data_IF_279236687884
#
_entry.id   IF_279236687884
#
_cell.length_a   1.000
_cell.length_b   1.000
_cell.length_c   1.000
_cell.angle_alpha   90.00
_cell.angle_beta   90.00
_cell.angle_gamma   90.00
#
_symmetry.space_group_name_H-M   'P 1'
#
loop_
_entity.id
_entity.type
_entity.pdbx_description
1 polymer ?
#
# COMPACT_ATOMS: atom_id res chain seq x y z
N UNK A 1 15.81 12.09 15.65
CA UNK A 1 14.74 11.93 14.33
C UNK A 1 15.62 13.54 14.13
N UNK A 2 16.23 13.84 12.49
CA UNK A 2 16.54 14.85 11.46
C UNK A 2 15.91 14.19 10.46
N UNK A 3 14.80 15.24 9.96
CA UNK A 3 14.65 15.67 8.38
C UNK A 3 15.61 16.53 7.68
N UNK A 4 15.66 15.32 6.65
CA UNK A 4 17.35 16.23 5.83
C UNK A 4 16.34 16.81 4.68
N UNK A 5 15.23 15.96 4.33
CA UNK A 5 14.69 16.57 2.51
C UNK A 5 13.28 16.05 2.36
N UNK A 6 12.45 17.01 2.24
CA UNK A 6 11.45 16.39 1.64
C UNK A 6 11.14 16.80 -0.14
N UNK A 7 10.68 16.54 -1.01
CA UNK A 7 10.23 15.72 -2.09
C UNK A 7 9.33 15.52 -3.02
N UNK A 8 8.95 15.15 -4.07
CA UNK A 8 8.54 14.69 -5.10
C UNK A 8 9.02 13.35 -5.58
N UNK A 9 8.15 12.45 -6.17
CA UNK A 9 8.50 11.36 -6.74
C UNK A 9 7.99 11.52 -8.40
N UNK A 10 6.83 12.24 -8.00
CA UNK A 10 5.90 12.77 -9.15
C UNK A 10 6.12 14.39 -9.66
N UNK A 11 6.69 14.50 -10.99
CA UNK A 11 6.82 15.63 -11.55
C UNK A 11 5.97 16.50 -11.52
N UNK A 12 5.99 17.91 -11.08
CA UNK A 12 4.54 18.62 -11.66
C UNK A 12 3.93 18.79 -12.67
N UNK A 13 4.82 19.23 -13.54
CA UNK A 13 4.28 19.49 -14.77
C UNK A 13 4.46 18.57 -16.20
N UNK A 14 4.03 17.39 -15.83
CA UNK A 14 3.57 16.02 -16.91
C UNK A 14 2.67 15.39 -16.93
N UNK A 15 1.76 15.54 -15.90
CA UNK A 15 0.92 14.60 -15.75
C UNK A 15 -0.69 15.56 -15.40
N UNK A 16 -1.40 15.56 -16.79
CA UNK A 16 -2.77 16.39 -16.66
C UNK A 16 -3.86 15.15 -15.98
N UNK A 17 -3.63 14.12 -15.26
CA UNK A 17 -4.17 13.60 -14.23
C UNK A 17 -3.91 13.88 -12.96
N UNK A 18 -4.27 14.66 -12.05
CA UNK A 18 -3.78 14.90 -10.89
C UNK A 18 -4.31 14.24 -9.68
N UNK A 19 -4.43 12.84 -10.28
CA UNK A 19 -4.45 11.89 -8.67
C UNK A 19 -3.74 10.40 -8.92
N UNK A 20 -2.42 11.01 -7.83
CA UNK A 20 -1.09 10.08 -7.35
C UNK A 20 -1.61 9.53 -6.57
N UNK A 21 -1.80 8.13 -6.05
CA UNK A 21 -1.97 8.03 -4.36
C UNK A 21 -1.46 6.20 -4.23
N UNK A 22 -1.06 5.68 -2.99
CA UNK A 22 -1.22 4.47 -2.77
C UNK A 22 0.13 4.06 -2.79
N UNK A 23 1.29 4.77 -2.79
CA UNK A 23 2.67 4.48 -3.25
C UNK A 23 3.27 3.06 -1.85
N UNK A 24 4.33 2.33 -3.01
CA UNK A 24 5.22 1.71 -2.66
C UNK A 24 6.72 2.13 -2.85
N UNK A 25 7.59 1.84 -1.64
CA UNK A 25 9.20 1.91 -2.02
C UNK A 25 9.56 0.80 -1.51
N UNK A 26 10.48 0.07 -2.36
CA UNK A 26 12.05 -0.66 -1.81
C UNK A 26 12.87 -0.31 -2.13
N UNK A 27 14.11 -0.61 -1.34
CA UNK A 27 15.36 -0.71 -1.48
C UNK A 27 15.84 -2.23 -2.45
N UNK A 28 16.41 -1.87 -3.86
CA UNK A 28 16.68 -3.23 -4.62
C UNK A 28 18.02 -3.47 -4.35
N UNK A 29 18.42 -4.56 -4.69
CA UNK A 29 20.37 -5.32 -4.17
C UNK A 29 20.91 -4.52 -5.18
N UNK A 30 20.79 -3.78 -5.65
CA UNK A 30 21.48 -3.03 -6.75
C UNK A 30 21.95 -1.85 -6.08
N UNK A 31 21.18 -1.35 -5.13
CA UNK A 31 21.40 0.01 -4.39
C UNK A 31 20.34 0.76 -4.93
N UNK A 32 19.46 0.75 -6.07
CA UNK A 32 18.63 1.22 -6.65
C UNK A 32 17.26 1.83 -5.84
N UNK A 33 16.69 2.73 -5.81
CA UNK A 33 15.07 2.92 -4.88
C UNK A 33 14.03 2.41 -6.00
N UNK A 34 13.30 1.36 -6.04
CA UNK A 34 12.04 1.55 -6.80
C UNK A 34 10.64 2.07 -6.11
N UNK A 35 10.11 3.28 -6.65
CA UNK A 35 8.63 3.47 -6.27
C UNK A 35 8.25 2.98 -7.27
N UNK A 36 6.44 2.58 -6.78
CA UNK A 36 5.35 2.38 -7.70
C UNK A 36 4.49 3.17 -7.09
N UNK A 37 2.99 3.11 -7.80
CA UNK A 37 1.91 4.04 -7.01
C UNK A 37 0.38 3.79 -7.99
N UNK A 38 -0.47 4.34 -7.71
CA UNK A 38 -1.82 4.40 -8.71
C UNK A 38 -1.95 5.93 -8.95
N UNK A 39 -1.76 5.75 -10.59
CA UNK A 39 -1.29 7.02 -11.50
C UNK A 39 -2.54 7.11 -12.65
N UNK A 40 -2.15 8.32 -13.26
CA UNK A 40 -3.18 8.30 -14.67
C UNK A 40 -4.57 8.65 -14.30
N UNK A 41 -4.69 8.99 -13.04
CA UNK A 41 -6.16 8.89 -12.40
C UNK A 41 -6.87 10.26 -12.24
N UNK A 42 -7.92 10.43 -12.86
CA UNK A 42 -8.99 11.85 -12.61
C UNK A 42 -9.56 11.68 -11.25
N UNK A 43 -10.02 10.95 -10.65
CA UNK A 43 -10.31 10.61 -9.18
C UNK A 43 -10.00 9.42 -8.49
N UNK A 44 -10.21 9.42 -6.89
CA UNK A 44 -10.11 7.71 -6.05
C UNK A 44 -10.59 7.31 -6.90
N UNK A 45 -11.49 6.94 -7.66
CA UNK A 45 -12.28 5.68 -8.69
C UNK A 45 -12.11 6.18 -9.90
N UNK A 46 -11.38 5.37 -10.88
CA UNK A 46 -10.84 6.06 -12.06
C UNK A 46 -11.14 5.18 -13.26
N UNK A 47 -11.40 4.32 -14.14
CA UNK A 47 -11.48 3.37 -15.29
C UNK A 47 -10.31 3.69 -15.88
N UNK A 48 -8.97 4.86 -15.74
CA UNK A 48 -8.41 5.16 -16.42
C UNK A 48 -6.82 4.77 -15.73
N UNK A 49 -7.37 4.41 -14.07
CA UNK A 49 -5.95 4.06 -13.36
C UNK A 49 -5.15 2.89 -13.69
N UNK A 50 -3.59 3.15 -13.79
CA UNK A 50 -2.67 2.40 -14.05
C UNK A 50 -1.62 2.32 -12.53
N UNK A 51 -0.67 1.20 -12.78
CA UNK A 51 -0.08 0.76 -11.95
C UNK A 51 1.08 1.93 -12.26
N UNK A 52 2.08 3.09 -11.69
CA UNK A 52 3.70 3.92 -12.43
C UNK A 52 4.40 3.14 -11.48
N UNK A 53 5.36 3.31 -12.13
CA UNK A 53 6.41 3.14 -11.35
C UNK A 53 7.85 4.62 -11.65
N UNK A 54 8.90 4.95 -10.86
CA UNK A 54 9.96 5.41 -10.89
C UNK A 54 10.97 4.67 -9.93
N UNK A 55 12.57 5.26 -10.34
CA UNK A 55 13.13 4.44 -9.83
C UNK A 55 14.43 5.94 -9.24
N UNK A 56 15.21 6.03 -8.39
CA UNK A 56 16.05 6.81 -8.02
C UNK A 56 17.35 5.94 -7.56
N UNK A 57 18.72 6.59 -8.66
CA UNK A 57 19.83 6.29 -8.60
C UNK A 57 20.60 6.42 -7.28
N UNK A 58 20.07 7.92 -6.79
CA UNK A 58 20.89 8.34 -6.08
C UNK A 58 20.53 8.88 -4.15
N UNK A 59 19.90 7.82 -4.11
CA UNK A 59 19.34 7.08 -2.58
C UNK A 59 17.59 8.10 -2.40
N UNK A 60 17.17 8.41 -3.07
CA UNK A 60 15.84 8.94 -2.98
C UNK A 60 15.80 10.66 -3.10
N UNK A 61 17.47 11.01 -3.58
CA UNK A 61 17.43 12.29 -3.71
C UNK A 61 16.67 13.42 -5.03
N UNK A 62 16.47 12.04 -6.43
CA UNK A 62 16.19 12.71 -7.53
C UNK A 62 15.62 11.28 -8.02
N UNK A 63 14.18 10.99 -8.89
CA UNK A 63 13.59 10.24 -9.23
C UNK A 63 13.73 10.41 -10.81
N UNK A 64 13.69 8.93 -11.59
CA UNK A 64 13.78 9.35 -12.88
C UNK A 64 12.08 9.76 -13.53
N UNK A 65 11.96 9.51 -14.83
CA UNK A 65 10.54 9.58 -14.79
C UNK A 65 9.93 8.19 -15.17
N UNK A 66 8.51 8.69 -14.19
CA UNK A 66 7.74 7.47 -14.44
C UNK A 66 7.26 6.57 -15.71
N UNK A 67 7.34 5.50 -15.55
CA UNK A 67 7.02 4.32 -16.61
C UNK A 67 6.03 3.97 -16.16
N UNK A 68 5.18 2.91 -17.09
CA UNK A 68 3.89 2.02 -17.02
C UNK A 68 4.33 0.98 -16.26
N UNK A 69 4.08 0.31 -15.16
CA UNK A 69 4.58 -1.39 -15.06
C UNK A 69 3.17 -2.18 -14.89
N UNK A 70 1.85 -1.80 -15.04
CA UNK A 70 0.62 -2.20 -15.21
C UNK A 70 -0.59 -1.34 -15.69
N UNK A 71 -1.16 -1.74 -16.63
CA UNK A 71 -2.40 -1.51 -17.39
C UNK A 71 -3.40 -2.48 -18.17
N UNK A 72 -3.97 -2.60 -17.21
CA UNK A 72 -5.49 -3.48 -17.51
C UNK A 72 -6.26 -3.20 -18.19
N UNK A 73 -7.26 -3.48 -18.64
CA UNK A 73 -8.52 -2.94 -19.23
C UNK A 73 -8.94 -2.14 -17.95
N UNK A 74 -8.99 -2.66 -16.44
CA UNK A 74 -9.95 -2.48 -15.93
C UNK A 74 -8.83 -0.98 -14.50
N UNK A 75 -9.55 -0.74 -13.70
CA UNK A 75 -8.79 0.37 -12.86
C UNK A 75 -8.21 -0.35 -12.01
N UNK A 76 -6.67 -0.01 -12.43
CA UNK A 76 -5.31 -0.48 -11.87
C UNK A 76 -4.88 0.13 -10.34
N UNK A 77 -4.60 -0.81 -9.24
CA UNK A 77 -4.28 0.36 -8.24
C UNK A 77 -3.37 -0.74 -7.32
N UNK A 78 -3.38 0.21 -6.46
CA UNK A 78 -2.49 -0.28 -4.82
C UNK A 78 -1.40 -1.19 -4.86
N UNK A 79 -0.37 -0.94 -5.76
CA UNK A 79 0.60 -1.63 -6.10
C UNK A 79 1.77 -1.45 -4.57
N UNK A 80 1.86 -2.92 -4.58
CA UNK A 80 2.77 -3.21 -3.18
C UNK A 80 4.48 -4.25 -3.60
N UNK A 81 5.57 -3.88 -3.12
CA UNK A 81 6.65 -4.40 -3.89
C UNK A 81 7.73 -4.97 -2.71
N UNK A 82 7.86 -6.04 -3.23
CA UNK A 82 8.60 -7.32 -2.43
C UNK A 82 9.77 -7.89 -3.88
N UNK A 83 11.29 -6.90 -3.07
CA UNK A 83 12.27 -7.96 -4.05
C UNK A 83 12.70 -9.29 -3.18
N UNK A 84 11.98 -10.49 -4.15
CA UNK A 84 12.10 -11.55 -3.30
C UNK A 84 13.30 -12.79 -3.99
N UNK A 85 14.05 -12.16 -4.53
CA UNK A 85 15.74 -12.43 -5.02
C UNK A 85 16.53 -11.10 -6.04
N UNK A 86 17.39 -11.03 -5.70
CA UNK A 86 18.62 -10.04 -6.57
C UNK A 86 17.32 -9.96 -7.53
N UNK A 87 17.32 -8.59 -8.66
CA UNK A 87 16.45 -8.97 -9.41
C UNK A 87 15.51 -8.78 -10.10
N UNK A 88 14.59 -9.80 -8.92
CA UNK A 88 12.87 -10.46 -9.19
C UNK A 88 12.42 -9.41 -7.86
N UNK A 89 11.33 -9.29 -8.71
CA UNK A 89 10.46 -8.55 -7.75
C UNK A 89 9.31 -9.14 -7.74
N UNK A 90 8.29 -9.40 -6.96
CA UNK A 90 6.68 -9.39 -6.87
C UNK A 90 6.26 -7.90 -6.61
N UNK A 91 4.87 -8.20 -7.23
CA UNK A 91 4.18 -6.78 -7.16
C UNK A 91 2.60 -7.43 -6.53
N UNK A 92 2.13 -6.72 -6.03
CA UNK A 92 1.01 -6.82 -5.67
C UNK A 92 0.04 -5.73 -6.23
N UNK A 93 -1.18 -6.37 -6.90
CA UNK A 93 -1.89 -4.59 -7.21
C UNK A 93 -3.27 -4.81 -7.15
N UNK A 94 -4.54 -4.45 -7.34
CA UNK A 94 -5.71 -4.42 -7.42
C UNK A 94 -6.28 -4.11 -8.42
N UNK A 95 -7.42 -4.53 -9.09
CA UNK A 95 -8.05 -4.53 -10.22
C UNK A 95 -9.74 -3.93 -10.10
N UNK A 96 -9.89 -2.97 -10.10
CA UNK A 96 -11.16 -2.36 -9.76
C UNK A 96 -12.22 -2.37 -11.23
N UNK A 97 -12.97 -3.43 -11.21
CA UNK A 97 -14.05 -3.41 -12.26
C UNK A 97 -14.93 -2.33 -12.79
N UNK A 98 -15.81 -1.99 -13.99
CA UNK A 98 -17.06 -1.39 -14.12
C UNK A 98 -18.29 -0.87 -13.35
N UNK A 99 -18.45 -1.66 -12.35
CA UNK A 99 -19.94 -1.32 -11.64
C UNK A 99 -19.11 -0.88 -10.26
N UNK A 100 -18.37 -1.01 -9.92
CA UNK A 100 -17.84 0.63 -8.91
C UNK A 100 -17.19 1.61 -9.26
N UNK A 101 -16.74 1.89 -10.62
CA UNK A 101 -17.06 3.17 -11.41
C UNK A 101 -18.41 3.76 -11.66
N UNK A 102 -19.69 2.97 -11.88
CA UNK A 102 -20.85 3.48 -11.68
C UNK A 102 -21.28 3.80 -10.68
N UNK A 103 -21.23 2.76 -9.37
CA UNK A 103 -21.63 3.13 -8.01
C UNK A 103 -20.42 4.37 -7.45
N UNK A 104 -19.73 4.64 -7.60
CA UNK A 104 -18.74 5.56 -7.19
C UNK A 104 -19.47 6.89 -7.89
N UNK A 105 -19.92 7.28 -9.56
CA UNK A 105 -20.34 8.20 -10.27
C UNK A 105 -21.37 9.02 -9.59
N UNK A 106 -22.26 8.07 -8.63
CA UNK A 106 -23.59 8.51 -8.22
C UNK A 106 -22.94 9.27 -6.54
N UNK A 107 -21.91 8.35 -5.85
CA UNK A 107 -21.34 9.25 -4.60
C UNK A 107 -20.50 10.82 -4.99
N UNK A 108 -21.28 11.71 -4.20
CA UNK A 108 -20.69 12.93 -3.97
C UNK A 108 -19.12 13.67 -3.95
N UNK A 109 -18.80 12.47 -3.07
CA UNK A 109 -17.01 12.68 -2.94
C UNK A 109 -16.32 12.22 -4.11
N UNK A 110 -16.56 11.78 -5.04
CA UNK A 110 -16.20 10.87 -6.15
C UNK A 110 -16.77 11.58 -7.68
N UNK A 111 -17.85 12.33 -7.38
CA UNK A 111 -18.19 12.97 -8.47
C UNK A 111 -17.04 13.81 -9.68
N UNK A 112 -17.41 13.63 -10.64
CA UNK A 112 -16.54 14.46 -11.93
C UNK A 112 -16.83 15.75 -11.67
N UNK A 113 -15.65 16.76 -12.20
CA UNK A 113 -15.81 18.06 -12.21
C UNK A 113 -16.84 18.54 -12.66
N UNK A 114 -16.73 18.34 -14.20
CA UNK A 114 -17.14 18.43 -15.44
C UNK A 114 -18.23 17.07 -16.13
N UNK A 115 -19.02 18.03 -16.62
CA UNK A 115 -20.08 16.83 -17.38
C UNK A 115 -19.20 16.18 -18.58
N UNK A 116 -18.01 16.77 -19.02
CA UNK A 116 -17.44 16.13 -20.13
C UNK A 116 -16.16 15.49 -19.29
N UNK A 117 -16.09 15.51 -18.40
CA UNK A 117 -14.72 14.47 -17.03
C UNK A 117 -15.75 13.12 -17.22
N UNK A 118 -17.21 13.57 -16.56
CA UNK A 118 -18.09 12.17 -16.46
C UNK A 118 -18.43 11.74 -17.36
N UNK A 119 -19.03 12.54 -18.91
CA UNK A 119 -19.04 11.07 -20.25
C UNK A 119 -17.53 10.35 -20.50
N UNK A 120 -16.71 10.99 -20.36
CA UNK A 120 -14.84 10.01 -20.25
C UNK A 120 -15.42 8.90 -19.19
N UNK A 121 -15.05 9.17 -18.45
CA UNK A 121 -15.31 8.40 -17.37
C UNK A 121 -16.65 6.77 -17.06
N UNK A 122 -17.60 7.34 -18.10
CA UNK A 122 -18.85 6.75 -18.53
C UNK A 122 -18.79 5.56 -19.55
N UNK A 123 -17.75 6.44 -20.93
CA UNK A 123 -17.03 5.62 -21.79
C UNK A 123 -16.23 5.06 -22.19
N UNK A 124 -15.17 5.04 -21.09
CA UNK A 124 -13.78 4.37 -20.62
C UNK A 124 -14.26 2.89 -20.01
N UNK A 125 -15.49 2.86 -18.95
CA UNK A 125 -16.00 2.09 -18.06
C UNK A 125 -16.96 1.07 -18.91
N UNK A 126 -17.82 1.86 -19.83
CA UNK A 126 -18.70 0.85 -20.94
C UNK A 126 -17.85 0.28 -22.22
N UNK A 127 -16.54 0.52 -22.33
CA UNK A 127 -15.31 -0.57 -23.26
C UNK A 127 -15.49 -1.63 -22.10
N UNK A 128 -14.75 -1.85 -20.88
CA UNK A 128 -14.66 -3.00 -20.35
C UNK A 128 -15.85 -3.91 -20.33
N UNK A 129 -15.28 -4.63 -21.28
CA UNK A 129 -15.84 -6.65 -21.53
C UNK A 129 -15.74 -7.08 -19.86
N UNK A 130 -17.06 -8.06 -20.10
CA UNK A 130 -17.08 -9.44 -19.04
C UNK A 130 -15.92 -10.41 -19.21
N UNK A 131 -15.32 -10.26 -20.60
CA UNK A 131 -13.77 -10.63 -20.31
C UNK A 131 -13.06 -10.29 -19.91
N UNK A 132 -13.20 -8.82 -19.61
CA UNK A 132 -11.71 -7.88 -19.00
C UNK A 132 -11.83 -8.50 -17.76
N UNK A 133 -13.01 -8.55 -17.28
CA UNK A 133 -13.72 -8.42 -15.46
C UNK A 133 -13.03 -10.29 -15.55
N UNK A 134 -13.50 -10.54 -15.88
CA UNK A 134 -13.47 -12.20 -15.92
C UNK A 134 -11.73 -12.97 -15.62
N UNK A 135 -10.56 -12.00 -16.21
CA UNK A 135 -9.47 -12.41 -16.51
C UNK A 135 -9.04 -11.27 -15.54
N UNK A 136 -8.71 -10.33 -15.11
CA UNK A 136 -8.02 -9.25 -14.37
C UNK A 136 -8.79 -8.92 -13.13
N UNK A 137 -10.08 -8.71 -12.83
CA UNK A 137 -11.11 -7.88 -11.52
C UNK A 137 -10.48 -9.06 -10.51
N UNK A 138 -9.96 -8.09 -9.27
CA UNK A 138 -9.73 -8.57 -8.16
C UNK A 138 -8.04 -7.96 -7.68
N UNK A 139 -7.57 -8.40 -6.95
CA UNK A 139 -5.97 -8.86 -6.74
C UNK A 139 -5.39 -9.38 -7.51
N UNK A 140 -4.16 -8.55 -7.73
CA UNK A 140 -3.60 -9.92 -8.39
C UNK A 140 -1.63 -9.74 -8.11
N UNK A 141 -1.32 -10.36 -8.27
CA UNK A 141 0.24 -11.42 -8.80
C UNK A 141 0.91 -10.68 -10.06
N UNK A 142 2.23 -9.41 -9.92
CA UNK A 142 2.90 -10.06 -11.25
C UNK A 142 4.00 -9.80 -10.40
N UNK A 143 5.30 -10.44 -11.51
CA UNK A 143 6.60 -10.87 -11.30
C UNK A 143 7.23 -10.29 -12.43
N UNK A 144 8.59 -9.36 -11.83
CA UNK A 144 9.61 -8.86 -12.96
C UNK A 144 10.50 -9.84 -12.76
N UNK A 145 11.64 -10.13 -13.34
CA UNK A 145 12.93 -10.82 -13.21
C UNK A 145 14.11 -9.84 -13.98
N UNK A 146 14.01 -8.39 -13.98
CA UNK A 146 14.66 -7.20 -14.47
C UNK A 146 15.09 -6.72 -14.03
N UNK A 147 14.97 -6.26 -12.92
CA UNK A 147 14.54 -4.84 -11.52
C UNK A 147 13.31 -4.61 -11.75
N UNK A 148 12.07 -5.22 -11.77
CA UNK A 148 11.21 -4.21 -12.63
C UNK A 148 11.46 -3.29 -13.72
N UNK A 149 11.57 -3.99 -14.78
CA UNK A 149 11.76 -3.07 -16.31
C UNK A 149 10.83 -3.39 -16.84
N UNK A 150 10.67 -4.72 -16.86
CA UNK A 150 9.38 -5.32 -17.36
C UNK A 150 8.83 -6.07 -16.65
N UNK A 151 6.84 -6.86 -16.72
CA UNK A 151 6.65 -7.48 -16.15
C UNK A 151 5.30 -8.62 -16.24
N UNK A 152 5.39 -9.42 -15.76
CA UNK A 152 4.32 -11.00 -16.49
C UNK A 152 2.77 -10.22 -16.08
N UNK A 153 2.07 -11.10 -17.42
CA UNK A 153 0.53 -10.47 -16.91
C UNK A 153 0.05 -10.73 -15.67
N UNK A 154 -0.79 -9.92 -14.93
CA UNK A 154 -1.67 -10.58 -13.77
C UNK A 154 -2.15 -11.77 -13.38
N UNK A 155 -1.73 -12.63 -12.02
CA UNK A 155 -2.47 -13.49 -12.05
C UNK A 155 -3.43 -12.74 -10.54
N UNK A 156 -4.71 -13.38 -11.37
CA UNK A 156 -5.50 -12.81 -9.82
C UNK A 156 -5.54 -13.87 -8.25
N UNK A 157 -5.31 -13.47 -7.57
CA UNK A 157 -5.49 -14.12 -5.94
C UNK A 157 -6.32 -14.07 -5.12
N UNK A 158 -6.60 -14.43 -3.80
CA UNK A 158 -7.79 -13.78 -2.91
C UNK A 158 -7.73 -13.35 -2.15
N UNK A 159 -6.31 -12.55 -1.27
CA UNK A 159 -6.37 -11.56 -0.92
C UNK A 159 -5.89 -10.36 -1.25
N UNK A 160 -6.15 -9.11 -0.39
CA UNK A 160 -5.62 -7.95 -0.94
C UNK A 160 -5.33 -6.95 -0.13
N UNK A 161 -3.80 -6.18 0.30
CA UNK A 161 -3.46 -4.96 0.93
C UNK A 161 -2.67 -4.26 0.00
N UNK A 162 -2.55 -2.93 0.04
CA UNK A 162 -1.58 -2.13 -0.98
C UNK A 162 -0.20 -1.89 -0.38
N UNK A 163 -0.07 -2.49 0.76
CA UNK A 163 1.65 -2.35 0.87
C UNK A 163 2.15 -3.72 0.73
N UNK A 164 1.80 -4.56 0.19
CA UNK A 164 2.16 -5.68 -1.12
C UNK A 164 2.45 -6.92 0.79
N UNK A 165 3.72 -7.64 -0.34
CA UNK A 165 3.77 -8.55 0.59
C UNK A 165 5.48 -8.73 1.27
N UNK A 166 5.59 -9.76 2.13
CA UNK A 166 7.62 -9.72 2.77
C UNK A 166 8.01 -10.83 2.31
N UNK A 167 9.39 -11.18 2.36
CA UNK A 167 10.53 -12.35 1.94
C UNK A 167 10.32 -12.48 3.83
N UNK A 168 9.79 -13.66 4.25
CA UNK A 168 10.73 -14.36 5.74
C UNK A 168 11.98 -15.02 5.38
N UNK A 169 12.58 -15.16 6.44
CA UNK A 169 13.98 -15.71 6.59
C UNK A 169 14.38 -16.93 6.29
N UNK A 170 12.84 -17.32 6.66
CA UNK A 170 12.89 -19.23 6.05
C UNK A 170 12.58 -19.34 3.70
N UNK A 171 12.68 -18.42 3.30
CA UNK A 171 12.55 -17.65 2.04
C UNK A 171 10.89 -18.49 1.32
N UNK A 172 9.83 -18.50 2.34
CA UNK A 172 8.57 -18.27 1.83
C UNK A 172 8.41 -15.96 1.73
N UNK A 173 7.14 -16.30 0.75
CA UNK A 173 6.89 -15.22 0.74
C UNK A 173 5.17 -15.18 1.28
N UNK A 174 5.25 -14.15 2.40
CA UNK A 174 3.86 -14.00 3.17
C UNK A 174 3.08 -12.80 2.73
N UNK A 175 1.74 -12.53 1.96
CA UNK A 175 1.40 -11.67 1.65
C UNK A 175 0.23 -11.93 2.46
N UNK A 176 -0.26 -10.67 3.41
CA UNK A 176 -1.73 -10.58 4.12
C UNK A 176 -2.21 -9.25 3.68
N UNK A 177 -3.74 -9.71 4.05
CA UNK A 177 -4.77 -8.84 3.51
C UNK A 177 -6.23 -9.40 3.55
N UNK A 178 -6.83 -8.09 3.32
CA UNK A 178 -8.64 -8.60 3.30
C UNK A 178 -8.76 -9.57 2.12
N UNK A 179 -9.72 -10.27 1.88
CA UNK A 179 -10.11 -11.71 1.48
C UNK A 179 -11.37 -10.64 0.56
N UNK A 180 -10.48 -10.57 -0.47
CA UNK A 180 -11.36 -9.98 -1.89
C UNK A 180 -11.62 -10.86 -2.81
N UNK A 181 -12.52 -11.87 -2.89
CA UNK A 181 -13.02 -12.67 -4.29
C UNK A 181 -13.46 -11.55 -4.92
N UNK A 182 -13.89 -12.41 -6.98
CA UNK A 182 -14.13 -11.62 -7.72
C UNK A 182 -15.20 -10.48 -7.45
N UNK A 183 -16.63 -10.52 -6.03
CA UNK A 183 -17.04 -10.30 -5.63
C UNK A 183 -16.78 -9.18 -5.05
N UNK A 184 -16.34 -7.88 -5.11
CA UNK A 184 -15.93 -7.07 -4.08
C UNK A 184 -16.24 -7.18 -2.80
N UNK A 185 -16.46 -8.23 -2.33
CA UNK A 185 -17.11 -8.83 -1.08
C UNK A 185 -16.57 -10.11 0.02
N UNK A 186 -16.95 -10.35 0.92
CA UNK A 186 -16.68 -11.91 1.86
C UNK A 186 -17.28 -12.43 0.69
N UNK A 187 -16.87 -13.69 -0.23
CA UNK A 187 -17.93 -14.74 -0.57
C UNK A 187 -18.99 -15.26 0.34
N UNK A 188 -19.97 -15.50 0.04
CA UNK A 188 -21.21 -16.37 0.70
C UNK A 188 -20.53 -17.39 2.10
N UNK A 189 -20.59 -17.11 3.39
CA UNK A 189 -20.03 -18.22 4.22
C UNK A 189 -18.36 -17.58 4.68
N UNK A 190 -17.73 -16.58 4.19
CA UNK A 190 -16.59 -16.29 4.31
C UNK A 190 -16.30 -15.11 5.95
N UNK A 191 -15.68 -15.71 6.78
CA UNK A 191 -15.55 -14.92 7.96
C UNK A 191 -14.93 -13.67 7.70
N UNK A 192 -15.32 -12.37 7.80
CA UNK A 192 -14.49 -11.16 7.78
C UNK A 192 -13.09 -11.04 8.86
N UNK A 193 -12.38 -10.43 8.36
CA UNK A 193 -11.03 -10.49 8.70
C UNK A 193 -9.66 -10.57 7.85
N UNK A 194 -8.69 -10.86 8.55
CA UNK A 194 -7.28 -10.68 7.76
C UNK A 194 -6.86 -11.99 7.10
N UNK A 195 -6.84 -12.30 6.40
CA UNK A 195 -6.05 -13.68 5.94
C UNK A 195 -4.20 -13.36 5.74
N UNK A 196 -3.58 -14.71 5.40
CA UNK A 196 -2.79 -14.67 5.13
C UNK A 196 -2.45 -15.87 4.15
N UNK A 197 -2.02 -15.57 2.92
CA UNK A 197 -1.57 -16.02 2.22
C UNK A 197 -0.23 -16.20 1.23
N UNK A 198 0.57 -17.49 1.63
CA UNK A 198 1.40 -17.65 1.08
C UNK A 198 1.80 -18.25 -0.06
N UNK A 199 3.78 -18.07 -0.78
CA UNK A 199 4.14 -18.49 -1.61
C UNK A 199 5.66 -18.63 -1.73
N UNK A 200 5.91 -19.30 -2.37
CA UNK A 200 7.24 -20.30 -2.22
C UNK A 200 7.90 -19.15 -2.65
N UNK A 201 9.58 -19.48 -3.27
CA UNK A 201 10.32 -18.24 -3.30
C UNK A 201 10.36 -18.29 -4.82
N UNK A 202 9.51 -18.78 -5.33
CA UNK A 202 9.37 -18.68 -6.69
C UNK A 202 7.96 -17.76 -6.98
N UNK A 203 7.74 -17.39 -5.88
CA UNK A 203 6.39 -16.55 -6.10
C UNK A 203 4.86 -17.83 -6.12
N UNK A 204 5.04 -18.83 -6.70
CA UNK A 204 3.67 -19.83 -7.18
C UNK A 204 2.97 -19.86 -5.24
N UNK A 205 1.81 -19.33 -5.30
CA UNK A 205 0.82 -19.56 -3.92
C UNK A 205 0.82 -21.05 -3.29
N UNK A 206 1.03 -21.37 -2.29
CA UNK A 206 1.02 -22.66 -1.35
C UNK A 206 0.05 -22.95 -0.24
N UNK A 207 -1.12 -23.35 -0.78
CA UNK A 207 -2.01 -24.09 -0.07
C UNK A 207 -3.22 -22.61 -0.32
N UNK A 208 -4.37 -22.57 0.74
CA UNK A 208 -5.44 -21.66 0.50
C UNK A 208 -5.23 -20.79 1.54
N UNK A 209 -5.96 -19.17 0.93
CA UNK A 209 -5.61 -18.43 2.32
C UNK A 209 -5.62 -18.68 3.91
N UNK A 210 -4.89 -18.37 4.55
CA UNK A 210 -5.37 -18.51 6.31
C UNK A 210 -6.03 -17.62 7.04
N UNK A 211 -7.04 -17.50 7.31
CA UNK A 211 -7.71 -16.19 8.61
C UNK A 211 -6.70 -16.19 9.45
N UNK A 212 -6.21 -15.41 9.99
CA UNK A 212 -4.93 -14.80 11.11
C UNK A 212 -5.98 -14.12 12.28
N UNK A 213 -6.26 -13.30 11.68
CA UNK A 213 -7.25 -12.15 12.33
C UNK A 213 -8.88 -11.97 11.98
N UNK A 214 -10.16 -12.56 12.77
CA UNK A 214 -10.80 -12.48 12.37
C UNK A 214 -11.44 -10.58 13.22
N UNK A 215 -11.97 -10.56 12.29
CA UNK A 215 -12.47 -8.66 12.69
C UNK A 215 -13.69 -9.03 13.98
N UNK A 216 -13.10 -8.06 14.74
CA UNK A 216 -13.77 -8.00 16.35
C UNK A 216 -14.58 -6.88 16.52
N UNK A 217 -15.06 -6.53 17.49
CA UNK A 217 -15.57 -5.32 18.13
C UNK A 217 -16.71 -4.73 17.54
N UNK A 218 -17.54 -5.63 16.56
CA UNK A 218 -19.06 -5.91 16.72
C UNK A 218 -19.09 -5.53 14.56
N UNK A 219 -20.71 -5.17 13.85
CA UNK A 219 -20.61 -5.60 13.22
C UNK A 219 -20.06 -4.20 12.16
N UNK A 220 -19.74 -2.74 12.84
CA UNK A 220 -18.93 -1.52 11.99
C UNK A 220 -17.85 -1.66 12.11
N UNK A 221 -17.63 -2.60 12.73
CA UNK A 221 -15.68 -2.37 12.64
C UNK A 221 -15.17 -3.57 11.38
N UNK A 222 -14.31 -2.34 10.62
CA UNK A 222 -13.84 -2.73 9.51
C UNK A 222 -12.39 -2.82 9.72
N UNK A 223 -11.61 -4.25 9.48
CA UNK A 223 -10.15 -4.43 9.66
C UNK A 223 -9.85 -4.83 8.08
N UNK A 224 -8.81 -4.00 7.57
CA UNK A 224 -8.69 -3.73 6.37
C UNK A 224 -6.90 -3.47 5.95
N UNK A 225 -6.50 -3.40 5.18
CA UNK A 225 -5.42 -2.90 4.14
C UNK A 225 -4.19 -3.26 5.58
N UNK A 226 -3.88 -4.83 5.45
CA UNK A 226 -3.11 -5.13 6.65
C UNK A 226 -1.51 -4.93 6.00
N UNK A 227 0.03 -4.55 6.53
CA UNK A 227 0.84 -5.47 6.71
C UNK A 227 1.43 -6.23 7.81
N UNK A 228 2.06 -7.08 7.16
CA UNK A 228 3.15 -8.28 7.93
C UNK A 228 4.53 -7.70 7.39
N UNK A 229 5.36 -8.20 9.03
CA UNK A 229 6.57 -7.80 8.82
C UNK A 229 7.30 -8.59 9.79
N UNK A 230 8.78 -9.97 9.78
CA UNK A 230 9.22 -10.14 10.29
C UNK A 230 10.18 -9.32 10.95
N UNK A 231 10.53 -9.42 12.67
CA UNK A 231 11.10 -8.42 13.39
C UNK A 231 12.49 -9.30 13.22
N UNK A 232 13.68 -8.91 13.64
CA UNK A 232 14.96 -9.23 14.34
C UNK A 232 14.88 -10.63 14.76
N UNK A 233 14.28 -10.60 16.16
CA UNK A 233 13.93 -11.79 16.57
C UNK A 233 13.61 -13.31 16.32
N UNK A 234 12.89 -12.76 14.97
CA UNK A 234 11.65 -13.94 14.11
C UNK A 234 10.13 -13.67 14.07
N UNK A 235 9.77 -13.28 15.39
CA UNK A 235 8.41 -13.04 15.38
C UNK A 235 8.31 -12.36 14.15
N UNK A 236 6.74 -12.31 13.57
CA UNK A 236 5.65 -12.15 12.51
C UNK A 236 4.76 -11.28 12.96
N UNK A 237 5.09 -9.95 12.80
CA UNK A 237 3.87 -8.81 13.56
C UNK A 237 3.30 -8.42 11.97
N UNK A 238 1.94 -8.73 12.63
CA UNK A 238 0.74 -7.28 11.78
C UNK A 238 0.17 -6.69 11.90
N UNK A 239 0.79 -5.21 11.54
CA UNK A 239 -0.24 -3.99 11.34
C UNK A 239 -1.76 -4.27 10.76
N UNK A 240 -2.57 -3.80 11.33
CA UNK A 240 -3.85 -3.81 10.40
C UNK A 240 -4.66 -2.40 10.87
N UNK A 241 -5.06 -2.36 9.82
CA UNK A 241 -5.95 -0.56 9.77
C UNK A 241 -7.64 -0.76 10.11
N UNK A 242 -8.24 -0.43 11.21
CA UNK A 242 -9.28 -0.81 11.73
C UNK A 242 -10.02 0.36 12.02
N UNK A 243 -11.32 0.66 11.17
CA UNK A 243 -12.36 1.78 11.11
C UNK A 243 -13.26 1.37 11.80
N UNK A 244 -14.18 1.99 12.57
CA UNK A 244 -15.42 1.95 13.29
C UNK A 244 -16.07 3.39 13.19
N UNK A 245 -17.08 3.59 12.71
CA UNK A 245 -17.87 4.75 12.51
C UNK A 245 -18.79 5.28 13.72
N UNK A 246 -19.26 3.91 14.40
CA UNK A 246 -19.98 4.26 15.46
C UNK A 246 -18.87 4.37 16.80
N UNK A 247 -18.34 3.81 16.40
CA UNK A 247 -17.28 4.07 17.86
C UNK A 247 -16.14 4.77 17.56
N UNK A 248 -15.88 5.40 16.10
CA UNK A 248 -14.99 6.54 15.81
C UNK A 248 -13.90 6.54 16.12
N UNK A 249 -13.83 5.24 15.50
CA UNK A 249 -11.71 5.00 15.60
C UNK A 249 -11.40 4.61 14.25
N UNK A 250 -10.11 5.03 14.14
CA UNK A 250 -9.19 4.91 12.88
C UNK A 250 -8.19 5.03 13.45
N UNK A 251 -7.66 3.39 13.73
CA UNK A 251 -6.50 3.31 14.25
C UNK A 251 -5.55 1.69 13.60
N UNK A 252 -4.33 1.70 14.34
CA UNK A 252 -3.93 0.18 14.01
C UNK A 252 -4.04 -0.45 15.30
N UNK A 253 -4.42 -1.62 14.57
CA UNK A 253 -4.32 -3.00 15.77
C UNK A 253 -3.03 -3.97 15.40
N UNK A 254 -2.28 -4.18 16.13
CA UNK A 254 -1.43 -5.46 15.88
C UNK A 254 -1.92 -6.84 16.19
N UNK A 255 -1.76 -7.92 15.47
CA UNK A 255 -1.42 -9.30 15.78
C UNK A 255 -0.15 -10.09 15.57
N UNK A 256 0.43 -10.65 16.55
CA UNK A 256 1.66 -11.58 16.31
C UNK A 256 1.52 -12.98 16.18
N UNK A 257 2.53 -13.67 15.88
CA UNK A 257 3.23 -14.93 15.47
C UNK A 257 4.65 -15.27 15.90
N UNK A 258 4.73 -15.88 16.45
CA UNK A 258 5.84 -16.48 17.47
C UNK A 258 6.56 -17.73 16.89
N UNK A 259 5.45 -19.02 16.16
CA UNK A 259 5.76 -19.79 15.55
C UNK A 259 5.95 -19.86 13.88
N UNK A 260 6.71 -18.47 12.94
CA UNK A 260 6.50 -18.85 12.10
C UNK A 260 5.76 -18.37 11.23
N UNK A 261 4.06 -17.72 12.04
CA UNK A 261 3.25 -17.40 11.34
C UNK A 261 1.81 -18.83 10.69
N UNK A 262 2.24 -19.87 11.73
CA UNK A 262 0.89 -20.88 12.14
C UNK A 262 0.04 -20.59 12.50
N UNK A 263 0.28 -19.96 13.92
CA UNK A 263 -0.81 -18.87 14.70
C UNK A 263 -0.65 -17.45 14.93
N UNK A 264 -1.73 -17.13 15.50
CA UNK A 264 -1.08 -15.09 15.71
C UNK A 264 -2.43 -15.00 16.58
N UNK A 265 -1.83 -14.01 17.34
CA UNK A 265 -2.55 -13.60 18.62
C UNK A 265 -3.87 -12.85 18.27
N UNK A 266 -4.89 -12.93 18.88
CA UNK A 266 -5.87 -11.59 18.86
C UNK A 266 -5.77 -10.54 18.51
N UNK A 267 -5.97 -9.79 17.51
CA UNK A 267 -5.86 -8.39 16.93
C UNK A 267 -6.29 -7.47 18.13
N UNK A 268 -5.25 -6.33 18.67
CA UNK A 268 -5.41 -5.61 19.88
C UNK A 268 -4.84 -4.21 19.16
N UNK A 269 -5.66 -3.34 20.04
CA UNK A 269 -5.66 -1.86 19.39
C UNK A 269 -3.98 -1.77 20.02
N UNK A 270 -3.09 -0.56 19.59
CA UNK A 270 -2.29 0.21 19.31
C UNK A 270 -2.94 1.41 20.48
N UNK A 271 -3.80 1.93 20.66
CA UNK A 271 -4.14 3.08 20.89
C UNK A 271 -3.56 4.73 20.29
N UNK A 272 -3.12 3.94 19.01
CA UNK A 272 -2.78 5.06 18.13
C UNK A 272 -4.03 5.53 17.37
N UNK A 273 -3.77 6.68 16.92
CA UNK A 273 -4.92 7.79 15.79
C UNK A 273 -3.45 7.75 14.59
N UNK A 274 -4.22 6.50 13.07
CA UNK A 274 -3.61 6.86 11.97
C UNK A 274 -3.87 5.67 11.68
N UNK A 275 -3.73 5.60 10.22
CA UNK A 275 -3.47 4.39 9.20
C UNK A 275 -3.62 4.87 7.69
N UNK A 276 -3.40 3.61 6.92
CA UNK A 276 -3.20 2.75 7.60
C UNK A 276 -1.30 2.31 7.74
N UNK A 277 -0.74 1.43 8.17
CA UNK A 277 0.70 1.49 8.90
C UNK A 277 1.66 0.55 7.78
N UNK A 278 2.81 0.59 7.47
CA UNK A 278 3.85 0.05 7.04
C UNK A 278 5.05 -0.33 8.27
N UNK A 279 5.35 -1.37 8.15
CA UNK A 279 6.64 -1.61 9.42
C UNK A 279 8.40 -1.86 8.62
N UNK A 280 9.09 -1.33 8.76
CA UNK A 280 10.55 -1.63 8.06
C UNK A 280 11.32 -1.91 9.09
N UNK A 281 12.12 -2.78 8.94
CA UNK A 281 13.36 -2.79 9.79
C UNK A 281 14.35 -2.78 9.14
N UNK A 282 15.44 -1.73 9.36
CA UNK A 282 16.58 -0.92 9.17
C UNK A 282 18.06 -1.82 9.44
N UNK A 283 18.83 -1.59 8.26
CA UNK A 283 20.16 -2.28 8.90
C UNK A 283 20.32 -2.30 10.18
N UNK A 284 20.28 -1.54 11.05
CA UNK A 284 20.84 -2.29 12.65
C UNK A 284 19.86 -2.26 13.47
N UNK A 285 18.72 -2.87 13.38
CA UNK A 285 17.78 -4.09 13.53
C UNK A 285 16.73 -3.11 14.36
N UNK A 286 16.35 -1.84 14.63
CA UNK A 286 15.49 -0.93 14.77
C UNK A 286 14.44 -1.07 13.82
N UNK A 287 12.89 -1.27 14.58
CA UNK A 287 11.52 -1.52 13.89
C UNK A 287 10.83 -0.11 13.65
N UNK A 288 10.78 0.42 12.29
CA UNK A 288 10.01 1.88 12.36
C UNK A 288 8.77 1.36 11.57
N UNK A 289 7.55 2.30 12.27
CA UNK A 289 6.42 1.59 11.87
C UNK A 289 6.18 3.47 11.02
N UNK A 290 5.68 3.86 10.10
CA UNK A 290 5.56 4.60 9.85
C UNK A 290 3.47 4.74 9.36
N UNK A 291 2.39 5.55 9.04
CA UNK A 291 1.46 5.68 9.41
C UNK A 291 0.84 7.40 8.77
N UNK A 292 0.03 7.42 8.09
CA UNK A 292 -1.16 8.99 7.86
C UNK A 292 -1.57 9.10 8.79
N UNK A 293 -2.06 10.62 9.31
CA UNK A 293 -2.73 10.89 10.64
C UNK A 293 -4.29 11.85 9.52
N UNK A 294 -4.64 11.85 10.07
CA UNK A 294 -5.96 12.09 8.99
C UNK A 294 -6.65 12.91 10.42
N UNK A 295 -6.31 13.42 11.20
CA UNK A 295 -6.72 14.07 12.02
C UNK A 295 -5.68 15.28 12.37
N UNK A 296 -6.60 16.50 12.33
CA UNK A 296 -5.41 17.48 12.83
C UNK A 296 -4.26 17.11 13.88
N UNK A 297 -3.08 17.65 13.83
CA UNK A 297 -2.83 18.13 12.52
C UNK A 297 -2.10 17.10 11.79
N UNK A 298 -2.70 17.29 10.60
CA UNK A 298 -3.15 16.09 9.17
C UNK A 298 -1.57 15.78 8.44
N UNK A 299 -0.91 14.44 8.46
CA UNK A 299 0.42 14.24 7.63
C UNK A 299 0.65 12.76 7.93
N UNK A 300 1.99 12.61 7.86
CA UNK A 300 2.97 11.50 7.92
C UNK A 300 3.22 11.23 9.31
N UNK A 301 3.10 10.31 10.40
CA UNK A 301 3.71 10.03 11.35
C UNK A 301 4.79 8.58 11.56
N UNK A 302 5.61 8.76 12.38
CA UNK A 302 6.14 7.87 12.50
C UNK A 302 6.75 7.43 14.00
N UNK A 303 6.98 6.08 14.66
CA UNK A 303 7.38 5.40 15.68
C UNK A 303 8.78 4.19 15.27
N UNK A 304 8.91 4.26 16.89
CA UNK A 304 10.15 3.37 16.57
C UNK A 304 10.69 2.36 17.70
N UNK A 305 10.54 0.86 17.36
CA UNK A 305 10.70 0.05 18.26
C UNK A 305 12.20 -0.42 18.62
N UNK A 306 12.53 -0.54 19.12
CA UNK A 306 14.34 -0.97 19.67
C UNK A 306 14.08 -2.39 20.52
N UNK A 307 12.78 -3.22 20.55
CA UNK A 307 12.33 -4.76 21.11
C UNK A 307 11.48 -5.67 20.11
N UNK A 308 11.93 -5.34 18.72
CA UNK A 308 10.91 -5.99 18.01
C UNK A 308 9.49 -5.52 18.39
N UNK A 309 8.83 -5.02 18.42
CA UNK A 309 7.61 -4.16 18.15
C UNK A 309 6.82 -4.51 19.46
N UNK A 310 7.14 -5.04 20.51
CA UNK A 310 6.64 -4.84 21.61
C UNK A 310 6.27 -3.39 22.23
N UNK A 311 6.98 -2.66 22.72
CA UNK A 311 7.14 -1.02 23.02
C UNK A 311 7.48 -0.47 21.72
N UNK A 312 7.05 0.90 21.43
CA UNK A 312 7.48 2.19 20.81
C UNK A 312 7.40 3.08 21.35
N UNK A 313 8.56 4.07 20.49
CA UNK A 313 8.81 5.71 20.87
C UNK A 313 7.22 6.54 21.14
N UNK A 314 7.21 7.57 21.43
CA UNK A 314 6.07 9.00 21.05
C UNK A 314 6.32 8.82 19.86
N UNK A 315 5.46 9.46 18.85
CA UNK A 315 5.04 9.91 17.30
C UNK A 315 5.94 10.82 17.19
N UNK A 316 6.55 10.60 15.53
CA UNK A 316 7.36 11.82 15.10
C UNK A 316 6.81 11.84 14.27
N UNK A 317 6.76 13.24 13.93
CA UNK A 317 5.74 13.56 12.86
C UNK A 317 6.90 13.98 11.68
N UNK A 318 6.70 13.56 10.68
CA UNK A 318 7.23 13.47 9.45
C UNK A 318 7.07 14.56 8.46
N UNK A 319 5.84 14.65 8.45
CA UNK A 319 5.05 15.90 8.28
C UNK A 319 3.54 16.22 8.73
N UNK A 320 3.42 17.21 8.94
CA UNK A 320 1.80 18.03 9.74
C UNK A 320 1.24 19.01 8.75
N UNK A 321 1.69 19.40 7.59
CA UNK A 321 1.02 20.04 6.48
C UNK A 321 0.34 19.59 5.75
N UNK A 322 -0.60 18.30 6.18
CA UNK A 322 -1.35 17.98 5.05
C UNK A 322 -2.82 18.85 5.06
N UNK A 323 -3.23 18.94 3.97
CA UNK A 323 -4.03 19.71 4.03
C UNK A 323 -6.25 19.17 3.83
N UNK A 324 -5.49 18.31 3.14
CA UNK A 324 -6.59 16.94 3.31
C UNK A 324 -6.61 15.56 3.67
N UNK A 325 -7.54 15.47 4.58
CA UNK A 325 -7.96 13.84 4.80
C UNK A 325 -7.57 12.68 4.02
N UNK A 326 -7.71 13.01 2.46
CA UNK A 326 -7.55 12.26 1.51
C UNK A 326 -5.76 11.82 1.35
N UNK A 327 -4.90 11.59 2.49
CA UNK A 327 -3.24 11.62 2.15
C UNK A 327 -3.08 9.98 3.22
N UNK A 328 -1.51 9.59 3.35
CA UNK A 328 -1.17 8.28 4.38
C UNK A 328 -0.26 7.59 3.09
N UNK A 329 -0.85 6.43 3.50
CA UNK A 329 -0.11 4.67 2.49
C UNK A 329 1.27 5.23 2.26
N UNK A 330 2.25 5.57 4.12
CA UNK A 330 3.76 5.86 3.71
C UNK A 330 4.22 4.46 3.68
N UNK A 331 5.37 3.91 2.73
CA UNK A 331 6.18 3.07 2.74
C UNK A 331 7.72 3.22 3.13
N UNK A 332 8.14 2.21 4.14
CA UNK A 332 9.74 3.05 4.36
C UNK A 332 10.44 2.39 3.66
N UNK A 333 11.93 2.77 3.51
CA UNK A 333 12.92 2.08 3.21
C UNK A 333 14.23 2.56 3.42
N UNK A 334 15.20 2.11 3.78
CA UNK A 334 16.18 2.79 3.91
C UNK A 334 17.35 2.82 2.29
N UNK A 335 17.98 4.00 2.78
CA UNK A 335 19.39 4.19 1.16
C UNK A 335 20.71 3.09 1.70
N UNK A 336 21.26 2.90 0.58
CA UNK A 336 22.87 2.49 1.01
C UNK A 336 23.84 3.60 1.72
N UNK A 337 22.92 5.03 2.09
CA UNK A 337 24.14 5.51 3.16
C UNK A 337 22.98 5.85 4.38
N UNK A 338 22.30 4.93 4.79
CA UNK A 338 21.33 4.59 6.59
C UNK A 338 20.69 5.34 6.59
N UNK A 339 20.14 6.26 5.62
CA UNK A 339 19.04 7.32 5.75
C UNK A 339 17.86 6.64 4.79
N UNK A 340 16.59 7.05 6.10
CA UNK A 340 14.91 6.60 5.92
C UNK A 340 14.82 7.07 4.32
N UNK A 341 13.88 6.47 3.63
CA UNK A 341 12.94 7.22 3.12
C UNK A 341 11.86 6.77 3.01
N UNK A 342 10.62 7.69 3.21
CA UNK A 342 9.12 7.43 3.33
C UNK A 342 8.90 8.02 2.14
N UNK A 343 7.87 7.39 1.38
CA UNK A 343 7.08 7.73 0.02
C UNK A 343 5.56 7.69 0.65
N UNK A 344 4.72 8.32 0.47
CA UNK A 344 3.60 8.50 0.58
C UNK A 344 2.47 9.46 -0.05
N UNK A 345 1.30 9.87 -0.26
CA UNK A 345 0.98 10.99 -0.90
C UNK A 345 0.06 11.37 -0.37
N UNK A 346 0.01 12.68 -0.79
CA UNK A 346 -0.20 14.55 0.28
C UNK A 346 -0.54 15.35 -0.41
N UNK A 347 -1.87 15.63 -0.54
CA UNK A 347 -2.07 17.40 -0.65
C UNK A 347 -1.02 18.04 0.02
N UNK A 348 -0.25 19.19 -0.17
CA UNK A 348 0.19 20.17 0.90
C UNK A 348 0.35 21.71 -0.19
N UNK A 349 0.60 22.77 0.17
CA UNK A 349 0.45 24.30 0.17
C UNK A 349 1.06 24.15 -1.06
N UNK A 350 1.94 23.51 -1.75
CA UNK A 350 2.32 23.39 -3.10
C UNK A 350 1.84 22.21 -3.95
N UNK A 351 0.82 21.30 -3.89
CA UNK A 351 0.06 20.94 -4.64
C UNK A 351 -1.47 20.92 -4.21
N UNK A 352 -2.19 22.29 -4.39
CA UNK A 352 -3.36 22.22 -3.84
C UNK A 352 -4.64 21.68 -4.31
N UNK A 353 -4.56 21.24 -5.54
CA UNK A 353 -5.56 20.55 -6.66
C UNK A 353 -5.41 19.02 -7.18
N UNK A 354 -3.76 18.38 -6.13
CA UNK A 354 -3.11 17.31 -6.88
C UNK A 354 -2.85 16.62 -5.86
N UNK A 355 -3.07 15.36 -5.83
CA UNK A 355 -2.14 14.28 -4.89
C UNK A 355 -1.43 13.74 -5.80
N UNK A 356 -0.23 14.25 -4.83
CA UNK A 356 0.72 13.76 -5.41
C UNK A 356 1.62 12.39 -4.51
N UNK A 357 2.79 11.89 -5.29
CA UNK A 357 3.28 11.23 -4.70
C UNK A 357 4.54 11.85 -3.98
N UNK A 358 4.95 12.09 -2.68
CA UNK A 358 5.56 12.85 -1.71
C UNK A 358 6.81 11.77 -1.28
N UNK A 359 8.03 12.30 -0.74
CA UNK A 359 8.86 11.61 -0.07
C UNK A 359 9.60 12.31 0.91
N UNK A 360 9.78 12.00 1.80
CA UNK A 360 10.73 12.51 3.12
C UNK A 360 12.14 11.48 2.98
N UNK A 361 13.35 12.14 3.18
CA UNK A 361 14.54 11.53 4.00
C UNK A 361 14.79 11.90 4.83
N UNK A 362 15.21 10.99 5.78
CA UNK A 362 15.33 11.06 7.60
C UNK A 362 16.50 10.37 8.18
N UNK A 363 16.66 10.60 8.88
CA UNK A 363 17.22 9.94 10.22
C UNK A 363 16.42 9.76 11.47
N UNK A 364 16.94 8.31 12.32
CA UNK A 364 17.25 8.25 13.34
C UNK A 364 17.50 8.91 14.52
N UNK A 365 18.95 9.50 14.02
CA UNK A 365 19.81 10.14 15.24
C UNK A 365 20.11 11.73 14.34
#
# INVERSE_FOLDING_TARGET
>A
MKIIKHGFVTPKEKYPRAYNAWPTVISLSDGTLLAAWSGERLKHICPFGKVLAARSADGGYTWGEPYIIQNTPLDDRDAGLCEIAPGRILMTSFSEGRDITYKYLKHWLHHPRTAEERERIEKRAAEITDADEARYLGPTLSLSTDNGHTWSDPTVVEVSSPHGPTMLKNGEILYVGSWAGKDTGYAAGQQRGIYALRLDKDANVIGAPQLIAPTAGGEDFVFCEPYAKQMPNGDILVAIRVESKKENVHSTYFCRSTDGGKTFSDAAPTGWIGMPAHMFVTSKGEVVITYGRREMPMGIRARVSRDNGYTWSEELPLREDGLDWDLGYPTTTENKNGELITVYYMKDKDSLNENRINYTIWTLN
#
